data_IF_853473974014
#
_entry.id   IF_853473974014
#
_cell.length_a   1.000
_cell.length_b   1.000
_cell.length_c   1.000
_cell.angle_alpha   90.00
_cell.angle_beta   90.00
_cell.angle_gamma   90.00
#
_symmetry.space_group_name_H-M   'P 1'
#
loop_
_entity.id
_entity.type
_entity.pdbx_description
1 polymer ?
#
# COMPACT_ATOMS: atom_id res chain seq x y z
N UNK A 1 22.72 -6.96 2.75
CA UNK A 1 22.91 -5.83 2.37
C UNK A 1 21.61 -5.84 1.55
N UNK A 2 20.49 -4.41 1.67
CA UNK A 2 19.28 -4.46 1.19
C UNK A 2 19.58 -4.42 0.06
N UNK A 3 18.74 -4.67 -1.02
CA UNK A 3 18.63 -4.95 -2.97
C UNK A 3 18.29 -3.30 -2.69
N UNK A 4 18.58 -3.08 -3.96
CA UNK A 4 18.61 -1.72 -4.45
C UNK A 4 18.29 -1.88 -6.19
N UNK A 5 17.50 -0.89 -6.64
CA UNK A 5 17.59 -1.02 -8.14
C UNK A 5 17.84 0.07 -8.31
N UNK A 6 18.46 0.36 -9.99
CA UNK A 6 18.79 1.71 -10.70
C UNK A 6 18.05 1.21 -11.71
N UNK A 7 17.43 2.63 -12.72
CA UNK A 7 16.57 2.78 -13.96
C UNK A 7 16.73 4.14 -14.25
N UNK A 8 17.23 3.99 -15.34
CA UNK A 8 17.84 5.23 -15.97
C UNK A 8 18.87 6.27 -14.94
N UNK A 9 18.63 7.38 -14.30
CA UNK A 9 19.57 8.56 -13.66
C UNK A 9 19.00 7.96 -12.21
N UNK A 10 17.96 7.25 -12.04
CA UNK A 10 17.33 6.54 -10.94
C UNK A 10 17.97 5.55 -10.42
N UNK A 11 18.36 6.24 -8.58
CA UNK A 11 18.38 5.17 -7.61
C UNK A 11 17.12 4.42 -6.46
N UNK A 12 16.86 3.40 -6.95
CA UNK A 12 15.43 3.49 -6.14
C UNK A 12 16.00 2.57 -4.35
N UNK A 13 15.86 2.87 -3.67
CA UNK A 13 15.84 2.42 -2.23
C UNK A 13 14.41 1.67 -1.32
N UNK A 14 13.95 0.78 -0.70
CA UNK A 14 12.71 0.69 0.06
C UNK A 14 12.82 1.12 1.10
N UNK A 15 12.12 1.86 1.97
CA UNK A 15 11.53 2.11 3.50
C UNK A 15 10.40 1.37 3.75
N UNK A 16 10.24 0.98 5.10
CA UNK A 16 9.10 0.19 5.40
C UNK A 16 8.29 0.83 6.53
N UNK A 17 7.04 1.82 6.59
CA UNK A 17 6.36 2.20 7.24
C UNK A 17 5.79 1.01 8.32
N UNK A 18 5.69 0.99 9.67
CA UNK A 18 5.19 -0.30 10.57
C UNK A 18 3.23 0.28 10.48
N UNK A 19 2.57 -1.07 10.53
CA UNK A 19 1.06 -0.94 10.67
C UNK A 19 0.54 -1.40 11.49
N UNK A 20 -0.24 -1.07 12.82
CA UNK A 20 -0.40 -1.75 14.10
C UNK A 20 -1.74 -1.82 14.18
N UNK A 21 -1.93 -3.10 14.94
CA UNK A 21 -3.78 -3.31 15.32
C UNK A 21 -3.92 -2.68 16.71
N UNK A 22 -5.13 -2.92 17.11
CA UNK A 22 -6.03 -2.31 18.47
C UNK A 22 -4.86 -2.73 19.40
N UNK A 23 -4.01 -3.46 19.64
CA UNK A 23 -3.17 -3.97 21.10
C UNK A 23 -2.08 -3.16 20.37
N UNK A 24 -2.14 -2.45 19.74
CA UNK A 24 -0.54 -1.62 19.34
C UNK A 24 0.94 -3.09 18.65
N UNK A 25 0.49 -4.21 18.60
CA UNK A 25 1.20 -4.61 17.77
C UNK A 25 1.49 -4.88 16.40
N UNK A 26 2.57 -4.88 16.12
CA UNK A 26 2.39 -4.61 14.51
C UNK A 26 2.22 -5.31 13.78
N UNK A 27 1.24 -6.01 12.90
CA UNK A 27 0.90 -6.43 12.11
C UNK A 27 0.85 -6.66 10.57
N UNK A 28 1.90 -5.63 9.89
CA UNK A 28 2.16 -5.30 8.69
C UNK A 28 3.38 -4.22 8.37
N UNK A 29 3.82 -3.94 7.42
CA UNK A 29 4.82 -2.85 7.08
C UNK A 29 3.94 -2.65 5.26
N UNK A 30 3.88 -0.79 5.14
CA UNK A 30 3.80 -0.85 4.07
C UNK A 30 5.52 -0.13 3.69
N UNK A 31 5.32 -0.70 1.99
CA UNK A 31 6.44 -0.49 1.59
C UNK A 31 6.38 0.95 0.77
N UNK A 32 7.57 1.63 1.38
CA UNK A 32 7.50 2.64 0.15
C UNK A 32 8.85 3.43 -0.40
N UNK A 33 8.86 2.85 -1.76
CA UNK A 33 10.07 4.01 -2.76
C UNK A 33 10.75 5.13 -1.95
N UNK A 34 12.12 5.19 -2.29
CA UNK A 34 12.84 6.52 -2.00
C UNK A 34 13.73 6.70 -3.44
N UNK A 35 13.49 7.50 -4.22
CA UNK A 35 14.13 7.94 -5.39
C UNK A 35 15.09 8.72 -4.93
N UNK A 36 16.52 8.90 -5.76
CA UNK A 36 17.42 9.70 -5.96
C UNK A 36 17.66 9.71 -7.56
N UNK A 37 18.40 11.24 -8.11
CA UNK A 37 19.15 11.03 -8.96
C UNK A 37 20.74 10.36 -9.13
N UNK A 38 21.33 10.69 -9.88
CA UNK A 38 22.81 10.19 -10.39
C UNK A 38 23.51 11.08 -8.99
N UNK A 39 23.25 12.48 -9.05
CA UNK A 39 24.08 13.48 -7.72
C UNK A 39 23.93 12.82 -6.39
N UNK A 40 22.78 11.58 -6.28
CA UNK A 40 21.89 11.57 -5.01
C UNK A 40 20.92 12.58 -4.08
N UNK A 41 20.66 13.63 -5.20
CA UNK A 41 19.82 14.14 -4.61
C UNK A 41 18.08 13.65 -4.49
N UNK A 42 17.30 13.49 -3.44
CA UNK A 42 16.15 12.68 -2.96
C UNK A 42 15.30 13.58 -4.04
N UNK A 43 14.20 12.80 -4.88
CA UNK A 43 13.10 12.91 -5.43
C UNK A 43 11.89 12.40 -4.83
N UNK A 44 11.29 13.33 -4.49
CA UNK A 44 9.55 13.04 -3.91
C UNK A 44 9.19 11.67 -5.26
N UNK A 45 8.78 10.99 -4.41
CA UNK A 45 7.94 10.08 -4.99
C UNK A 45 6.71 10.02 -5.64
N UNK A 46 5.53 11.14 -4.49
CA UNK A 46 4.57 11.46 -5.20
C UNK A 46 4.52 12.35 -6.36
N UNK A 47 5.70 13.42 -6.53
CA UNK A 47 6.44 14.32 -7.65
C UNK A 47 6.42 13.25 -8.87
N UNK A 48 6.95 12.31 -9.14
CA UNK A 48 7.27 11.59 -9.82
C UNK A 48 6.33 10.99 -10.66
N UNK A 49 5.22 9.97 -9.60
CA UNK A 49 4.28 9.03 -9.89
C UNK A 49 3.45 10.30 -10.63
N UNK A 50 3.09 11.63 -10.09
CA UNK A 50 1.50 12.22 -10.52
C UNK A 50 2.17 13.44 -11.52
N UNK A 51 3.66 13.69 -11.57
CA UNK A 51 4.23 14.28 -13.10
C UNK A 51 3.44 13.97 -14.22
N UNK A 52 3.28 15.13 -14.98
CA UNK A 52 2.86 14.63 -16.71
C UNK A 52 4.38 14.78 -17.38
N UNK A 53 5.65 15.10 -16.55
CA UNK A 53 6.50 15.36 -17.46
C UNK A 53 7.38 13.97 -17.33
N UNK A 54 6.92 13.28 -16.35
CA UNK A 54 7.53 11.40 -16.45
C UNK A 54 6.37 10.85 -17.45
N UNK A 55 6.88 9.63 -18.13
CA UNK A 55 6.30 9.17 -19.16
C UNK A 55 6.07 7.97 -18.14
N UNK A 56 4.58 7.33 -18.70
CA UNK A 56 3.50 6.40 -18.71
C UNK A 56 4.59 4.99 -18.18
N UNK A 57 5.71 4.71 -19.45
CA UNK A 57 6.18 3.81 -19.40
C UNK A 57 7.77 3.90 -18.02
N UNK A 58 8.14 4.84 -17.47
CA UNK A 58 8.92 5.02 -16.83
C UNK A 58 8.58 5.08 -15.39
N UNK A 59 6.86 5.64 -15.24
CA UNK A 59 5.85 5.07 -14.02
C UNK A 59 6.49 3.61 -14.04
N UNK A 60 5.47 2.54 -14.63
CA UNK A 60 5.19 1.62 -14.70
C UNK A 60 7.23 0.69 -14.37
N UNK A 61 8.14 1.11 -14.80
CA UNK A 61 9.18 0.63 -15.14
C UNK A 61 10.05 0.85 -13.62
N UNK A 62 9.82 2.36 -12.71
CA UNK A 62 10.13 2.52 -11.40
C UNK A 62 9.43 1.43 -10.26
N UNK A 63 7.87 1.56 -10.78
CA UNK A 63 6.92 1.31 -9.88
C UNK A 63 7.18 -0.60 -9.53
N UNK A 64 7.26 -1.23 -10.81
CA UNK A 64 7.95 -2.65 -11.24
C UNK A 64 8.83 -3.15 -10.41
N UNK A 65 10.14 -2.24 -10.64
CA UNK A 65 11.18 -2.25 -9.97
C UNK A 65 11.36 -1.89 -8.40
N UNK A 66 10.31 -1.29 -8.06
CA UNK A 66 10.22 -0.63 -6.72
C UNK A 66 9.61 -1.85 -5.88
N UNK A 67 8.15 -2.54 -6.79
CA UNK A 67 7.90 -3.85 -5.58
C UNK A 67 9.18 -4.77 -5.82
N UNK A 68 9.63 -5.09 -6.95
CA UNK A 68 10.78 -5.85 -6.63
C UNK A 68 11.79 -6.12 -5.61
N UNK A 69 11.76 -4.87 -5.54
CA UNK A 69 12.81 -4.56 -4.09
C UNK A 69 12.47 -4.93 -2.92
N UNK A 70 10.79 -4.49 -2.88
CA UNK A 70 10.49 -4.42 -1.63
C UNK A 70 10.45 -5.59 -1.02
N UNK A 71 9.34 -6.16 -2.19
CA UNK A 71 9.37 -8.14 -1.67
C UNK A 71 10.75 -8.54 -1.41
N UNK A 72 11.86 -8.47 -2.15
CA UNK A 72 13.13 -8.68 -1.75
C UNK A 72 13.55 -8.58 -0.52
N UNK A 73 13.56 -7.18 -0.22
CA UNK A 73 13.91 -7.00 0.80
C UNK A 73 12.67 -7.48 2.41
N UNK A 74 11.66 -7.48 2.17
CA UNK A 74 11.06 -7.90 2.96
C UNK A 74 10.85 -9.55 3.04
N UNK A 75 11.71 -10.51 2.10
CA UNK A 75 11.27 -11.65 2.61
C UNK A 75 12.86 -12.18 3.19
N UNK A 76 13.66 -11.17 3.51
CA UNK A 76 14.96 -11.09 4.03
C UNK A 76 14.46 -10.56 5.59
N UNK A 77 13.81 -10.41 5.56
CA UNK A 77 13.99 -9.18 6.92
C UNK A 77 13.31 -10.25 8.08
N UNK A 78 13.75 -9.98 9.90
CA UNK A 78 13.05 -10.26 10.40
C UNK A 78 11.42 -10.46 11.11
N UNK A 79 10.71 -9.49 10.21
CA UNK A 79 9.26 -9.17 10.27
C UNK A 79 8.36 -10.09 8.36
N UNK A 80 9.26 -10.61 8.34
CA UNK A 80 8.92 -11.24 7.09
C UNK A 80 7.71 -12.39 6.84
N UNK A 81 6.91 -12.62 8.36
CA UNK A 81 5.89 -13.29 8.67
C UNK A 81 4.77 -12.46 8.97
N UNK A 82 4.82 -10.86 8.65
CA UNK A 82 3.83 -9.53 8.32
C UNK A 82 2.85 -9.99 7.20
N UNK A 83 2.34 -8.61 7.01
CA UNK A 83 1.64 -8.54 6.02
C UNK A 83 2.66 -7.23 5.48
N UNK A 84 2.77 -7.40 3.86
CA UNK A 84 3.22 -6.36 3.61
C UNK A 84 2.39 -5.81 2.27
N UNK A 85 2.27 -4.26 2.58
CA UNK A 85 1.14 -3.48 1.48
C UNK A 85 2.06 -2.91 0.54
N UNK A 86 1.69 -2.78 -0.36
CA UNK A 86 2.27 -2.61 -1.55
C UNK A 86 1.18 -1.56 -2.28
N UNK A 87 2.05 -0.36 -2.76
CA UNK A 87 1.44 0.16 -3.96
C UNK A 87 1.40 -0.48 -5.24
N UNK A 88 0.41 -0.42 -5.95
CA UNK A 88 0.21 -0.84 -7.33
C UNK A 88 -0.80 0.50 -8.08
N UNK A 89 -0.34 0.45 -9.20
CA UNK A 89 -0.73 1.53 -9.94
C UNK A 89 -1.66 1.26 -11.13
N UNK A 90 -2.86 1.61 -11.37
CA UNK A 90 -3.69 1.14 -11.99
C UNK A 90 -3.50 0.59 -13.55
N UNK A 91 -2.72 1.19 -13.88
CA UNK A 91 -2.20 0.42 -15.30
C UNK A 91 -1.55 -1.30 -15.37
N UNK A 92 -1.35 -1.31 -13.96
CA UNK A 92 -0.48 -2.66 -13.89
C UNK A 92 -1.72 -3.35 -13.94
N UNK A 93 -2.75 -2.86 -13.55
CA UNK A 93 -4.30 -4.04 -13.45
C UNK A 93 -4.22 -4.56 -14.89
N UNK A 94 -3.63 -4.18 -15.74
CA UNK A 94 -4.14 -4.52 -17.40
C UNK A 94 -2.79 -5.70 -17.47
N UNK A 95 -1.72 -5.41 -16.78
CA UNK A 95 -1.01 -6.83 -17.06
C UNK A 95 -0.94 -8.25 -15.93
N UNK A 96 -2.23 -7.86 -15.51
CA UNK A 96 -2.98 -8.89 -14.94
C UNK A 96 -4.15 -9.64 -15.19
N UNK A 97 -4.81 -8.33 -16.45
CA UNK A 97 -5.85 -9.19 -17.35
C UNK A 97 -5.64 -10.07 -17.98
N UNK A 98 -4.76 -10.04 -18.69
CA UNK A 98 -3.86 -10.96 -19.90
C UNK A 98 -3.48 -12.36 -19.51
N UNK A 99 -3.40 -12.96 -18.01
CA UNK A 99 -3.72 -14.46 -17.40
C UNK A 99 -3.58 -14.49 -16.56
N UNK A 100 -3.58 -15.44 -16.24
CA UNK A 100 -4.10 -16.32 -14.79
C UNK A 100 -2.90 -15.60 -13.99
N UNK A 101 -3.31 -14.91 -13.10
CA UNK A 101 -2.32 -14.61 -12.20
C UNK A 101 -1.36 -15.51 -11.22
N UNK A 102 -1.78 -16.43 -11.19
CA UNK A 102 -1.07 -17.86 -10.61
C UNK A 102 0.04 -17.99 -11.30
N UNK A 103 0.06 -17.81 -12.31
CA UNK A 103 0.87 -18.52 -13.41
C UNK A 103 1.94 -17.00 -13.51
N UNK A 104 1.48 -15.94 -12.82
CA UNK A 104 2.29 -14.84 -13.27
C UNK A 104 3.57 -14.72 -12.83
N UNK A 105 4.36 -14.15 -13.17
CA UNK A 105 5.81 -13.91 -12.28
C UNK A 105 5.94 -13.53 -11.10
N UNK A 106 4.98 -12.65 -10.48
CA UNK A 106 4.77 -12.32 -9.07
C UNK A 106 4.60 -13.26 -7.94
N UNK A 107 3.62 -14.19 -8.80
CA UNK A 107 3.24 -15.33 -7.60
C UNK A 107 4.05 -16.44 -7.49
N UNK A 108 5.30 -16.63 -8.63
CA UNK A 108 6.49 -17.65 -8.73
C UNK A 108 7.30 -16.66 -8.13
N UNK A 109 7.87 -15.31 -7.74
CA UNK A 109 8.79 -15.06 -7.38
C UNK A 109 8.11 -15.00 -5.92
N UNK A 110 7.18 -14.90 -5.69
CA UNK A 110 6.98 -14.85 -3.89
C UNK A 110 7.02 -16.25 -3.38
N UNK A 111 6.49 -17.41 -3.97
CA UNK A 111 6.48 -18.87 -4.32
C UNK A 111 8.11 -18.83 -3.49
N UNK A 112 9.20 -18.50 -4.44
CA UNK A 112 10.53 -18.74 -4.72
C UNK A 112 10.70 -18.28 -3.32
N UNK A 113 10.47 -17.27 -2.50
CA UNK A 113 11.13 -15.91 -1.61
C UNK A 113 10.16 -17.03 -0.54
N UNK A 114 9.77 -17.96 -0.39
CA UNK A 114 8.90 -18.46 0.94
C UNK A 114 7.73 -17.59 1.27
N UNK A 115 7.03 -16.56 0.39
CA UNK A 115 5.72 -15.68 0.88
C UNK A 115 4.80 -15.80 0.46
N UNK A 116 3.71 -16.02 1.42
CA UNK A 116 2.44 -16.13 0.80
C UNK A 116 1.57 -15.37 0.00
N UNK A 117 0.64 -15.12 -0.84
CA UNK A 117 -0.06 -14.07 -1.49
C UNK A 117 -0.69 -13.56 -0.44
N UNK A 118 -1.48 -14.49 0.34
CA UNK A 118 -2.30 -13.89 1.50
C UNK A 118 -1.61 -13.10 2.53
N UNK A 119 -0.44 -12.63 2.30
CA UNK A 119 0.51 -11.81 3.49
C UNK A 119 0.72 -10.91 2.83
N UNK A 120 0.17 -10.72 1.14
CA UNK A 120 0.55 -9.34 0.45
C UNK A 120 -0.76 -8.59 0.07
N UNK A 121 -0.97 -7.59 0.67
CA UNK A 121 -1.77 -6.20 0.21
C UNK A 121 -1.37 -5.72 -1.01
N UNK A 122 -2.52 -5.52 -1.94
CA UNK A 122 -2.06 -4.85 -3.03
C UNK A 122 -2.74 -3.56 -2.94
N UNK A 123 -2.52 -2.11 -2.85
CA UNK A 123 -3.22 -0.90 -2.32
C UNK A 123 -3.45 -0.45 -4.04
N UNK A 124 -4.46 -0.24 -4.14
CA UNK A 124 -4.86 0.19 -5.12
C UNK A 124 -4.62 2.05 -5.17
N UNK A 125 -3.52 2.12 -5.89
CA UNK A 125 -3.85 4.26 -5.49
C UNK A 125 -4.48 4.31 -7.08
N UNK A 126 -4.77 5.99 -6.58
CA UNK A 126 -6.35 6.47 -6.96
C UNK A 126 -5.41 7.23 -8.09
N UNK A 127 -4.58 6.72 -9.21
CA UNK A 127 -4.94 7.37 -10.61
C UNK A 127 -5.84 7.03 -11.54
N UNK A 128 -6.21 8.04 -12.63
CA UNK A 128 -7.33 8.15 -13.55
C UNK A 128 -7.01 6.61 -13.91
N UNK A 129 -7.95 5.69 -13.22
CA UNK A 129 -8.76 4.07 -14.11
C UNK A 129 -9.40 4.50 -15.48
N UNK A 130 -8.61 4.39 -16.31
CA UNK A 130 -9.40 4.26 -18.02
C UNK A 130 -10.87 3.77 -17.82
N UNK A 131 -10.69 2.84 -17.02
CA UNK A 131 -11.94 2.34 -17.00
C UNK A 131 -11.99 1.57 -15.26
N UNK A 132 -13.23 2.13 -14.52
CA UNK A 132 -13.50 1.67 -13.13
C UNK A 132 -13.80 -0.16 -13.06
N UNK A 133 -14.35 -0.72 -14.63
CA UNK A 133 -14.50 -2.42 -14.46
C UNK A 133 -13.23 -2.83 -15.29
N UNK A 134 -12.22 -2.21 -15.59
CA UNK A 134 -10.84 -3.29 -15.80
C UNK A 134 -9.99 -3.05 -14.11
N UNK A 135 -10.59 -2.05 -13.60
CA UNK A 135 -9.67 -2.26 -11.92
C UNK A 135 -10.63 -3.19 -11.66
N UNK A 136 -12.02 -3.08 -11.12
CA UNK A 136 -12.55 -3.85 -10.67
C UNK A 136 -12.42 -5.79 -10.91
N UNK A 137 -12.10 -5.49 -12.17
CA UNK A 137 -11.55 -7.10 -13.03
C UNK A 137 -10.21 -7.54 -12.46
N UNK A 138 -9.78 -6.51 -12.40
CA UNK A 138 -8.02 -6.82 -12.01
C UNK A 138 -8.25 -6.89 -10.44
N UNK A 139 -8.78 -6.36 -9.53
CA UNK A 139 -8.86 -6.70 -8.49
C UNK A 139 -9.59 -7.72 -8.05
N UNK A 140 -10.73 -8.27 -8.57
CA UNK A 140 -10.85 -9.64 -8.32
C UNK A 140 -10.11 -10.59 -8.76
N UNK A 141 -9.39 -10.41 -9.91
CA UNK A 141 -8.14 -11.36 -10.05
C UNK A 141 -7.23 -11.46 -9.37
N UNK A 142 -6.75 -10.85 -8.77
CA UNK A 142 -5.88 -10.35 -7.38
C UNK A 142 -6.28 -11.13 -6.27
N UNK A 143 -7.67 -10.94 -6.15
CA UNK A 143 -7.84 -11.69 -4.90
C UNK A 143 -8.42 -12.94 -4.84
N UNK A 144 -8.53 -13.48 -6.27
CA UNK A 144 -8.72 -14.89 -6.76
C UNK A 144 -7.93 -15.71 -6.69
N UNK A 145 -6.45 -15.11 -6.42
CA UNK A 145 -5.04 -15.41 -6.63
C UNK A 145 -4.50 -15.64 -5.00
N UNK A 146 -5.16 -15.28 -3.74
CA UNK A 146 -4.85 -14.93 -2.86
C UNK A 146 -4.36 -13.84 -2.20
N UNK A 147 -4.24 -12.85 -2.77
CA UNK A 147 -4.10 -11.30 -2.91
C UNK A 147 -4.62 -10.73 -2.39
N UNK A 148 -4.83 -9.95 -1.40
CA UNK A 148 -5.43 -9.14 -0.18
C UNK A 148 -5.67 -7.34 -0.92
N UNK A 149 -6.72 -7.15 -1.04
CA UNK A 149 -6.96 -5.64 -1.72
C UNK A 149 -7.10 -4.76 -0.49
N UNK A 150 -6.37 -3.62 -0.99
CA UNK A 150 -6.52 -2.59 -0.14
C UNK A 150 -6.85 -1.44 -0.92
N UNK A 151 -8.44 -0.60 -0.78
CA UNK A 151 -8.16 0.61 -1.47
C UNK A 151 -7.62 2.20 -0.23
N UNK A 152 -6.47 2.53 -1.19
CA UNK A 152 -6.24 3.83 -0.34
C UNK A 152 -6.78 4.94 -0.43
N UNK A 153 -6.36 6.19 0.25
CA UNK A 153 -6.68 7.13 0.56
C UNK A 153 -8.27 8.14 0.54
N UNK A 154 -8.57 6.93 0.80
CA UNK A 154 -10.62 7.27 1.31
C UNK A 154 -10.62 8.49 1.90
N UNK A 155 -11.67 9.55 0.92
CA UNK A 155 -12.03 10.55 1.23
C UNK A 155 -11.15 11.75 0.75
N UNK A 156 -10.10 11.43 -0.18
CA UNK A 156 -9.81 12.00 -1.32
C UNK A 156 -10.91 11.97 -2.47
N UNK A 157 -10.78 12.98 -3.79
CA UNK A 157 -11.54 13.17 -4.69
C UNK A 157 -12.00 12.11 -5.28
N UNK A 158 -11.16 11.15 -5.61
CA UNK A 158 -11.00 9.97 -6.21
C UNK A 158 -11.20 8.32 -5.59
N UNK A 159 -11.49 8.67 -3.87
CA UNK A 159 -11.98 7.27 -3.16
C UNK A 159 -13.66 7.21 -2.56
N UNK A 160 -14.40 7.66 -3.66
CA UNK A 160 -15.93 7.39 -3.12
C UNK A 160 -16.42 6.09 -2.50
N UNK A 161 -17.55 5.83 -1.94
CA UNK A 161 -17.98 5.26 -1.86
C UNK A 161 -18.44 3.76 -2.19
N UNK A 162 -19.23 4.56 -3.71
CA UNK A 162 -19.66 3.82 -4.85
C UNK A 162 -18.33 2.72 -5.76
N UNK A 163 -16.93 3.72 -5.19
CA UNK A 163 -15.87 3.27 -5.91
C UNK A 163 -15.45 1.59 -5.36
N UNK A 164 -15.62 1.88 -3.67
CA UNK A 164 -15.32 0.84 -2.69
C UNK A 164 -15.78 -0.22 -2.84
N UNK A 165 -17.46 0.31 -3.09
CA UNK A 165 -18.55 -1.09 -3.37
C UNK A 165 -18.32 -1.46 -4.34
N UNK A 166 -17.96 -0.95 -5.48
CA UNK A 166 -17.49 -1.83 -6.60
C UNK A 166 -16.39 -2.65 -6.91
N UNK A 167 -14.94 -2.04 -6.08
CA UNK A 167 -13.88 -3.05 -6.02
C UNK A 167 -14.22 -3.97 -4.79
N UNK A 168 -14.94 -3.45 -3.58
CA UNK A 168 -15.28 -4.83 -2.52
C UNK A 168 -13.91 -4.55 -2.15
N UNK A 169 -12.49 -4.62 -1.32
CA UNK A 169 -11.59 -4.07 -0.93
C UNK A 169 -11.64 -5.37 0.29
N UNK A 170 -10.45 -6.13 0.77
CA UNK A 170 -10.60 -6.53 2.28
C UNK A 170 -10.46 -5.30 2.92
N UNK A 171 -9.30 -4.04 2.68
CA UNK A 171 -9.04 -3.47 3.24
C UNK A 171 -9.06 -2.12 3.10
N UNK A 172 -9.87 -1.23 3.77
CA UNK A 172 -9.74 0.66 3.56
C UNK A 172 -8.73 0.93 4.36
N UNK A 173 -8.15 2.30 3.37
CA UNK A 173 -7.18 2.81 4.56
C UNK A 173 -7.49 4.36 4.09
N UNK A 174 -7.82 4.90 5.20
CA UNK A 174 -8.61 5.96 5.48
C UNK A 174 -7.49 7.09 5.76
N UNK A 175 -7.57 8.30 4.67
CA UNK A 175 -6.74 9.36 4.27
C UNK A 175 -6.74 10.39 6.03
N UNK A 176 -5.83 10.87 6.35
CA UNK A 176 -5.39 11.78 7.51
C UNK A 176 -6.78 12.83 7.33
N UNK A 177 -6.84 13.28 5.79
CA UNK A 177 -8.06 14.63 5.79
C UNK A 177 -9.13 13.92 6.65
N UNK A 178 -9.45 13.34 6.63
CA UNK A 178 -10.72 12.36 7.58
C UNK A 178 -10.63 12.76 8.63
N UNK A 179 -9.80 12.38 9.74
CA UNK A 179 -9.31 12.58 10.45
C UNK A 179 -8.99 13.64 11.25
N UNK A 180 -8.55 15.03 10.00
CA UNK A 180 -8.63 16.35 10.52
C UNK A 180 -9.43 16.91 9.89
N UNK A 181 -10.95 16.30 9.75
CA UNK A 181 -12.41 16.95 9.57
C UNK A 181 -12.99 16.56 10.77
N UNK A 182 -12.65 14.97 11.21
CA UNK A 182 -13.33 14.76 12.88
C UNK A 182 -13.01 15.39 13.84
N UNK A 183 -11.49 15.94 13.67
CA UNK A 183 -11.14 16.37 15.28
C UNK A 183 -11.71 18.18 15.10
N UNK A 184 -12.27 18.33 13.65
CA UNK A 184 -12.65 19.86 13.29
C UNK A 184 -14.23 19.79 13.90
N UNK A 185 -14.95 18.67 14.10
CA UNK A 185 -16.53 18.72 14.67
C UNK A 185 -17.30 18.28 13.40
N UNK A 186 -16.40 17.78 12.38
CA UNK A 186 -16.73 17.72 10.62
C UNK A 186 -16.77 15.66 11.07
N UNK A 187 -18.19 15.06 11.82
CA UNK A 187 -18.19 13.59 12.13
C UNK A 187 -18.39 12.48 11.18
N UNK A 188 -19.21 13.47 10.00
CA UNK A 188 -19.99 12.41 8.42
C UNK A 188 -19.29 11.44 8.20
N UNK A 189 -18.05 11.93 7.55
CA UNK A 189 -17.14 11.28 6.31
C UNK A 189 -16.89 9.99 7.16
N UNK A 190 -16.29 9.92 8.60
CA UNK A 190 -15.54 9.61 9.68
C UNK A 190 -16.60 8.22 9.57
N UNK A 191 -17.91 8.68 10.08
CA UNK A 191 -19.14 7.80 10.50
C UNK A 191 -19.70 6.96 9.23
N UNK A 192 -19.83 7.34 8.21
CA UNK A 192 -19.90 6.69 6.64
C UNK A 192 -18.71 5.83 6.48
N UNK A 193 -17.20 6.00 6.54
CA UNK A 193 -16.68 5.12 5.77
C UNK A 193 -16.46 3.99 7.24
N UNK A 194 -16.54 3.65 8.14
CA UNK A 194 -16.88 3.15 9.23
C UNK A 194 -17.98 2.18 9.23
N UNK A 195 -19.33 2.90 8.20
CA UNK A 195 -20.52 2.12 8.26
C UNK A 195 -20.26 1.21 7.03
N UNK A 196 -19.49 2.36 6.11
CA UNK A 196 -19.22 1.18 4.75
C UNK A 196 -18.21 -0.11 4.78
N UNK A 197 -16.90 0.09 5.54
CA UNK A 197 -16.35 -1.23 6.22
C UNK A 197 -16.78 -2.26 6.59
N UNK A 198 -17.88 -1.64 7.68
CA UNK A 198 -19.07 -3.08 8.23
C UNK A 198 -19.91 -3.81 7.35
N UNK A 199 -20.37 -2.50 6.39
CA UNK A 199 -21.07 -3.30 5.50
C UNK A 199 -20.66 -4.32 4.88
N UNK A 200 -19.43 -4.03 4.03
CA UNK A 200 -18.98 -4.87 2.86
C UNK A 200 -17.88 -5.98 3.51
N UNK A 201 -17.63 -6.00 5.23
CA UNK A 201 -17.10 -6.40 5.80
C UNK A 201 -15.50 -6.26 5.60
N UNK A 202 -14.75 -5.24 5.26
CA UNK A 202 -13.26 -4.93 5.13
C UNK A 202 -13.05 -4.34 6.38
N UNK A 203 -11.69 -4.56 6.65
CA UNK A 203 -10.91 -4.44 7.80
C UNK A 203 -10.19 -2.63 7.16
N UNK A 204 -10.35 -1.82 8.30
CA UNK A 204 -10.05 -0.55 8.59
C UNK A 204 -8.61 -0.15 9.03
N UNK A 205 -8.06 0.79 7.96
CA UNK A 205 -6.23 1.56 8.42
C UNK A 205 -6.40 2.89 8.49
N UNK A 206 -6.60 3.33 9.42
CA UNK A 206 -6.43 4.92 9.58
C UNK A 206 -4.77 5.72 9.59
N UNK A 207 -4.64 6.53 8.93
CA UNK A 207 -3.61 6.99 8.46
C UNK A 207 -3.39 8.31 9.26
N UNK A 208 -1.95 8.60 9.23
CA UNK A 208 -1.36 10.14 9.30
C UNK A 208 -1.47 10.10 11.36
N UNK A 209 -1.39 9.35 11.49
CA UNK A 209 -1.50 9.78 13.08
C UNK A 209 -0.13 10.47 13.82
N UNK A 210 -0.39 11.37 13.87
CA UNK A 210 1.15 12.62 14.28
C UNK A 210 0.86 12.50 16.03
N UNK A 211 0.01 12.34 17.01
CA UNK A 211 -0.01 12.76 18.08
C UNK A 211 -1.01 11.90 19.21
N UNK A 212 -0.57 11.73 20.15
CA UNK A 212 -1.61 10.67 21.17
C UNK A 212 -2.78 10.96 21.17
N UNK A 213 -3.38 12.27 21.42
CA UNK A 213 -4.39 12.61 21.63
C UNK A 213 -5.18 12.46 19.81
N UNK A 214 -4.62 12.06 18.59
CA UNK A 214 -5.36 11.50 17.58
C UNK A 214 -5.67 10.28 17.45
N UNK A 215 -4.35 9.16 18.17
CA UNK A 215 -4.62 7.98 18.15
C UNK A 215 -5.57 7.30 19.59
N UNK A 216 -5.59 8.16 20.70
CA UNK A 216 -6.70 7.50 21.52
C UNK A 216 -7.87 7.75 20.89
N UNK A 217 -8.73 9.05 20.15
CA UNK A 217 -9.87 9.18 19.50
C UNK A 217 -9.89 8.30 18.12
N UNK A 218 -8.73 8.16 17.45
CA UNK A 218 -9.15 6.43 16.76
C UNK A 218 -9.37 5.53 17.43
N UNK A 219 -8.75 5.04 18.23
CA UNK A 219 -8.95 3.82 18.90
C UNK A 219 -10.41 3.85 19.27
N UNK A 220 -11.21 5.00 20.18
CA UNK A 220 -12.40 5.43 20.25
C UNK A 220 -13.63 4.92 19.63
N UNK A 221 -12.76 5.13 18.36
CA UNK A 221 -13.79 4.95 16.73
C UNK A 221 -13.93 3.28 16.39
N UNK A 222 -12.60 2.70 17.31
CA UNK A 222 -13.09 1.13 16.89
C UNK A 222 -12.10 0.87 15.28
N UNK A 223 -11.43 1.38 15.10
CA UNK A 223 -10.50 0.72 13.87
C UNK A 223 -9.46 -0.34 13.87
N UNK A 224 -9.47 -0.96 13.23
CA UNK A 224 -8.99 -2.35 13.05
C UNK A 224 -7.25 -2.14 13.25
N UNK A 225 -6.75 -1.01 12.32
CA UNK A 225 -5.45 -0.73 12.02
C UNK A 225 -4.92 0.83 12.04
N UNK A 226 -3.68 0.96 12.15
CA UNK A 226 -3.19 2.37 13.15
C UNK A 226 -2.12 2.44 12.09
N UNK A 227 -1.96 3.53 11.60
CA UNK A 227 -0.42 3.77 11.01
C UNK A 227 -0.05 5.75 11.10
N UNK A 228 0.78 5.88 11.97
CA UNK A 228 1.42 7.57 11.21
C UNK A 228 2.76 7.47 12.35
N UNK A 229 3.10 8.80 11.79
CA UNK A 229 4.64 9.43 12.37
C UNK A 229 4.83 9.36 13.95
N UNK A 230 3.29 9.38 14.56
CA UNK A 230 3.45 9.33 15.60
C UNK A 230 3.95 7.63 16.35
N UNK A 231 3.49 6.59 15.52
CA UNK A 231 3.38 5.35 16.02
C UNK A 231 4.76 4.81 15.64
N UNK A 232 4.92 5.51 13.98
CA UNK A 232 6.63 4.80 13.61
C UNK A 232 6.65 5.66 12.20
N UNK A 233 7.97 5.89 12.19
CA UNK A 233 8.54 6.85 10.70
C UNK A 233 8.94 5.58 10.00
N UNK A 234 8.73 5.68 8.45
CA UNK A 234 8.82 4.76 7.42
C UNK A 234 10.78 4.74 7.63
N UNK A 235 11.26 3.53 7.80
CA UNK A 235 12.79 2.88 7.93
C UNK A 235 13.45 1.70 7.41
N UNK A 236 14.51 2.46 7.10
CA UNK A 236 15.14 0.54 6.11
C UNK A 236 14.59 -0.78 7.17
N UNK A 237 14.14 -1.66 6.30
CA UNK A 237 13.49 -2.72 7.29
C UNK A 237 15.11 -3.96 7.40
N UNK A 238 14.98 -4.32 8.92
CA UNK A 238 16.09 -4.86 9.67
C UNK A 238 15.98 -6.17 8.98
N UNK A 239 17.40 -6.93 7.83
CA UNK A 239 17.25 -8.27 7.59
C UNK A 239 17.91 -9.02 8.69
N UNK A 240 17.26 -10.17 8.47
CA UNK A 240 17.28 -11.61 9.03
C UNK A 240 18.70 -11.88 8.68
N UNK A 241 19.57 -11.80 9.67
CA UNK A 241 21.13 -12.48 8.77
C UNK A 241 21.15 -13.85 8.75
N UNK A 242 20.40 -15.16 9.35
CA UNK A 242 20.27 -16.14 9.29
C UNK A 242 19.40 -16.75 8.16
N UNK A 243 18.51 -16.03 7.35
CA UNK A 243 17.98 -16.03 5.97
C UNK A 243 18.98 -15.99 4.91
N UNK A 244 20.22 -16.82 4.41
CA UNK A 244 20.96 -16.83 3.25
C UNK A 244 20.13 -17.38 2.01
N UNK A 245 19.89 -16.14 1.23
CA UNK A 245 19.49 -16.39 -0.10
C UNK A 245 20.64 -16.88 -1.40
#
# INVERSE_FOLDING_TARGET
MQFIAKYQDLTLKSVYQPIFDCSMTQVGVEALVRLSNSKGESIRPDHFFHSDETSCIDKINVERLSRAIHIRNFAQSTIRHLDLFLNVLPNVGELFAEGKVNDSLLAKRLNELNLSCQQIVMELVELNAESEERLKDAAQSLAESGFQIAVDDFGTQASTEQRVRHINPHIIKIDRSVMLKFEKGDILEMEQVLELANQIGARTVIEGIETPQQLTAMQGLGFDMYQGYHLAMPKPIELDLRIAI
#
